data_IF_700233290060
#
_entry.id   IF_700233290060
#
_cell.length_a   1.000
_cell.length_b   1.000
_cell.length_c   1.000
_cell.angle_alpha   90.00
_cell.angle_beta   90.00
_cell.angle_gamma   90.00
#
_symmetry.space_group_name_H-M   'P 1'
#
loop_
_entity.id
_entity.type
_entity.pdbx_description
1 polymer ?
#
# COMPACT_ATOMS: atom_id res chain seq x y z
N UNK A 1 21.28 5.66 5.55
CA UNK A 1 22.23 7.14 5.23
C UNK A 1 22.91 7.21 4.07
N UNK A 2 23.85 6.31 3.43
CA UNK A 2 24.20 6.65 2.34
C UNK A 2 24.06 6.88 1.08
N UNK A 3 22.94 6.41 0.81
CA UNK A 3 21.37 6.74 -0.26
C UNK A 3 21.08 8.32 -0.13
N UNK A 4 20.72 8.50 0.62
CA UNK A 4 20.24 10.04 1.02
C UNK A 4 21.68 11.08 0.85
N UNK A 5 22.54 10.96 1.48
CA UNK A 5 23.89 11.28 0.94
C UNK A 5 24.41 11.77 -0.10
N UNK A 6 24.23 10.57 -1.07
CA UNK A 6 24.61 10.40 -2.07
C UNK A 6 23.31 11.16 -3.06
N UNK A 7 22.07 11.26 -2.63
CA UNK A 7 20.93 11.57 -3.90
C UNK A 7 21.31 13.50 -3.17
N UNK A 8 21.55 13.68 -1.86
CA UNK A 8 22.12 15.38 -1.56
C UNK A 8 22.80 15.77 -2.52
N UNK A 9 23.55 15.36 -3.07
CA UNK A 9 25.10 15.34 -3.89
C UNK A 9 24.72 14.99 -5.63
N UNK A 10 23.55 14.64 -5.82
CA UNK A 10 23.36 14.70 -7.29
C UNK A 10 23.52 15.42 -8.01
N UNK A 11 23.87 15.69 -8.98
CA UNK A 11 24.14 16.27 -10.63
C UNK A 11 23.34 15.25 -11.49
N UNK A 12 23.08 14.51 -11.43
CA UNK A 12 22.63 13.76 -12.78
C UNK A 12 21.19 13.18 -12.23
N UNK A 13 19.94 12.66 -13.03
CA UNK A 13 19.04 11.77 -12.88
C UNK A 13 20.11 10.25 -12.54
N UNK A 14 20.64 10.16 -13.04
CA UNK A 14 21.89 8.66 -12.56
C UNK A 14 21.76 8.30 -11.26
N UNK A 15 22.66 9.25 -10.77
CA UNK A 15 23.00 9.90 -9.34
C UNK A 15 21.89 9.53 -8.46
N UNK A 16 20.71 10.41 -8.77
CA UNK A 16 19.71 10.36 -7.27
C UNK A 16 19.31 8.82 -7.96
N UNK A 17 19.06 8.37 -8.72
CA UNK A 17 18.14 6.93 -9.15
C UNK A 17 19.26 6.10 -8.07
N UNK A 18 20.41 6.01 -8.22
CA UNK A 18 21.24 5.25 -7.67
C UNK A 18 21.09 5.72 -5.83
N UNK A 19 21.32 6.63 -5.59
CA UNK A 19 20.93 7.13 -4.22
C UNK A 19 20.22 6.59 -3.32
N UNK A 20 18.80 7.34 -4.37
CA UNK A 20 17.54 7.47 -3.83
C UNK A 20 16.74 5.83 -3.97
N UNK A 21 16.95 5.97 -5.35
CA UNK A 21 15.84 5.11 -6.00
C UNK A 21 16.43 3.71 -5.22
N UNK A 22 17.88 3.36 -5.41
CA UNK A 22 17.85 1.91 -5.18
C UNK A 22 18.47 1.86 -3.79
N UNK A 23 19.48 2.41 -3.25
CA UNK A 23 19.78 2.68 -2.09
C UNK A 23 18.41 2.57 -1.01
N UNK A 24 18.18 3.43 -0.86
CA UNK A 24 17.09 4.11 0.26
C UNK A 24 15.97 2.81 -0.33
N UNK A 25 15.52 2.78 -1.22
CA UNK A 25 14.20 1.97 -1.79
C UNK A 25 14.99 0.48 -1.27
N UNK A 26 15.98 -0.29 -1.23
CA UNK A 26 16.97 -1.32 -0.48
C UNK A 26 16.81 -1.07 1.17
N UNK A 27 17.33 0.06 1.34
CA UNK A 27 16.95 0.06 2.96
C UNK A 27 15.70 0.02 3.46
N UNK A 28 14.64 0.53 3.00
CA UNK A 28 13.47 0.26 3.46
C UNK A 28 12.57 -0.74 3.07
N UNK A 29 12.76 -1.64 2.26
CA UNK A 29 12.69 -3.08 1.61
C UNK A 29 13.13 -3.73 3.08
N UNK A 30 14.24 -3.92 3.16
CA UNK A 30 15.00 -4.47 4.69
C UNK A 30 14.32 -4.29 5.85
N UNK A 31 14.06 -3.08 6.14
CA UNK A 31 13.55 -2.17 7.48
C UNK A 31 12.03 -2.86 7.62
N UNK A 32 11.29 -2.67 6.31
CA UNK A 32 9.90 -2.81 6.54
C UNK A 32 9.99 -4.63 6.49
N UNK A 33 10.62 -5.06 5.24
CA UNK A 33 10.72 -6.61 6.14
C UNK A 33 10.87 -7.42 7.39
N UNK A 34 12.50 -6.76 7.59
CA UNK A 34 12.71 -7.08 9.00
C UNK A 34 11.22 -6.67 10.19
N UNK A 35 10.69 -5.58 10.23
CA UNK A 35 9.72 -5.32 10.91
C UNK A 35 8.55 -5.81 10.80
N UNK A 36 7.85 -6.24 10.07
CA UNK A 36 6.98 -7.24 9.66
C UNK A 36 7.03 -9.15 10.16
N UNK A 37 8.36 -8.94 9.24
CA UNK A 37 8.18 -10.63 9.44
C UNK A 37 8.43 -11.00 11.33
N UNK A 38 8.69 -9.87 12.10
CA UNK A 38 8.92 -10.12 13.71
C UNK A 38 7.40 -9.81 14.34
N UNK A 39 7.13 -8.61 13.95
CA UNK A 39 5.88 -8.68 14.71
C UNK A 39 5.04 -9.30 14.49
N UNK A 40 4.78 -9.96 13.13
CA UNK A 40 3.54 -11.22 13.07
C UNK A 40 4.38 -12.54 13.84
N UNK A 41 5.50 -12.42 14.45
CA UNK A 41 5.63 -13.67 15.37
C UNK A 41 5.25 -13.13 16.40
N UNK A 42 5.05 -12.45 16.96
CA UNK A 42 4.64 -11.42 18.17
C UNK A 42 3.30 -11.17 18.24
N UNK A 43 2.12 -11.43 17.48
CA UNK A 43 0.94 -11.44 17.10
C UNK A 43 0.60 -12.66 16.29
N UNK A 44 0.51 -13.47 16.25
CA UNK A 44 0.29 -14.85 15.49
C UNK A 44 -1.55 -14.78 14.99
N UNK A 45 -2.26 -14.66 16.12
CA UNK A 45 -3.54 -14.69 16.32
C UNK A 45 -4.11 -13.42 15.03
N UNK A 46 -3.40 -12.30 14.71
CA UNK A 46 -3.68 -11.03 14.70
C UNK A 46 -2.76 -10.69 13.51
N UNK A 47 -2.69 -11.37 12.24
CA UNK A 47 -1.45 -11.06 11.62
C UNK A 47 -2.39 -9.96 10.85
N UNK A 48 -3.31 -9.93 10.20
CA UNK A 48 -3.66 -8.81 9.33
C UNK A 48 -3.24 -7.30 10.59
N UNK A 49 -4.53 -7.30 11.05
CA UNK A 49 -4.41 -6.38 12.15
C UNK A 49 -2.92 -6.21 12.82
N UNK A 50 -2.30 -6.32 12.85
CA UNK A 50 -0.30 -5.91 13.28
C UNK A 50 -0.42 -5.52 11.63
N UNK A 51 0.11 -6.38 10.86
CA UNK A 51 0.36 -5.66 9.32
C UNK A 51 -0.31 -4.14 9.17
N UNK A 52 -1.65 -3.86 9.33
CA UNK A 52 -2.70 -2.73 8.87
C UNK A 52 -1.91 -1.54 10.20
N UNK A 53 -1.62 -1.86 11.22
CA UNK A 53 -1.05 -0.93 12.40
C UNK A 53 0.32 -0.49 11.97
N UNK A 54 0.95 -1.26 11.79
CA UNK A 54 2.18 -1.00 10.77
C UNK A 54 2.26 -0.27 9.95
N UNK A 55 1.55 -0.54 9.14
CA UNK A 55 1.09 0.39 7.77
C UNK A 55 0.38 1.40 7.71
N UNK A 56 0.09 1.85 8.65
CA UNK A 56 -0.61 3.10 8.79
C UNK A 56 0.46 3.76 9.43
N UNK A 57 1.75 3.31 9.97
CA UNK A 57 2.64 4.37 9.96
C UNK A 57 3.21 4.81 8.51
N UNK A 58 3.00 4.38 7.24
CA UNK A 58 2.89 4.60 5.79
C UNK A 58 2.33 6.22 5.73
N UNK A 59 1.19 5.53 6.13
CA UNK A 59 0.21 7.10 5.56
C UNK A 59 0.15 8.27 6.57
N UNK A 60 0.05 8.05 7.70
CA UNK A 60 0.62 9.24 8.82
C UNK A 60 1.99 9.59 8.66
N UNK A 61 3.06 9.12 8.83
CA UNK A 61 4.30 9.39 8.06
C UNK A 61 4.47 10.20 6.88
N UNK A 62 4.26 9.82 6.14
CA UNK A 62 4.00 10.86 4.70
C UNK A 62 2.96 12.25 4.97
N UNK A 63 2.33 12.34 5.79
CA UNK A 63 1.58 13.56 6.31
C UNK A 63 3.05 14.06 7.18
N UNK A 64 3.05 13.73 8.57
CA UNK A 64 4.34 14.58 8.97
C UNK A 64 5.57 14.80 8.71
N UNK A 65 6.02 14.03 7.93
CA UNK A 65 7.42 13.99 7.02
C UNK A 65 7.49 14.79 6.15
N UNK A 66 6.10 14.99 5.42
CA UNK A 66 5.54 16.02 4.28
C UNK A 66 5.78 17.42 4.74
N UNK A 67 5.19 17.65 6.04
CA UNK A 67 4.94 19.02 6.84
C UNK A 67 6.32 19.21 7.32
N UNK A 68 7.04 18.56 8.30
CA UNK A 68 8.95 18.83 8.43
C UNK A 68 9.77 18.71 7.06
N UNK A 69 9.45 17.96 6.32
CA UNK A 69 9.81 18.30 5.13
C UNK A 69 10.05 20.24 4.45
N UNK A 70 8.83 20.47 4.37
CA UNK A 70 8.50 21.80 3.80
C UNK A 70 8.98 22.66 4.97
N UNK A 71 8.90 22.63 6.30
CA UNK A 71 9.63 23.71 7.41
C UNK A 71 11.11 23.31 7.45
N UNK A 72 11.60 22.60 7.01
CA UNK A 72 13.38 21.80 6.60
C UNK A 72 13.71 22.38 5.56
N UNK A 73 13.09 22.58 4.36
CA UNK A 73 13.92 23.12 3.08
C UNK A 73 14.10 24.24 2.83
N UNK A 74 15.32 24.88 2.95
CA UNK A 74 15.73 26.06 2.88
C UNK A 74 15.09 26.85 1.29
N UNK A 75 14.48 27.68 1.37
CA UNK A 75 14.19 28.89 0.58
C UNK A 75 15.59 28.42 -0.43
N UNK A 76 15.03 28.37 -1.99
CA UNK A 76 16.06 28.80 -3.13
C UNK A 76 16.62 27.76 -3.73
N UNK A 77 17.59 27.72 -4.75
CA UNK A 77 17.36 27.06 -6.05
C UNK A 77 18.49 25.68 -5.03
N UNK A 78 18.20 24.35 -5.07
CA UNK A 78 19.27 23.54 -4.47
C UNK A 78 18.36 23.07 -2.80
N UNK A 79 17.78 23.90 -2.08
CA UNK A 79 17.39 23.81 -0.83
C UNK A 79 17.27 22.25 -0.19
N UNK A 80 16.26 21.48 -1.17
CA UNK A 80 16.08 19.91 -1.41
C UNK A 80 16.98 19.39 -0.88
N UNK A 81 18.20 19.43 -1.17
CA UNK A 81 19.58 19.12 -0.96
C UNK A 81 19.95 18.89 0.50
N UNK A 82 19.97 19.75 1.66
CA UNK A 82 19.76 20.14 2.32
C UNK A 82 18.63 18.65 3.41
N UNK A 83 17.50 19.11 2.95
CA UNK A 83 16.49 18.28 3.13
C UNK A 83 16.70 17.08 3.42
N UNK A 84 17.59 16.25 1.68
CA UNK A 84 17.72 14.77 2.06
C UNK A 84 18.77 14.15 2.58
N UNK A 85 19.73 15.29 3.38
CA UNK A 85 20.54 15.36 4.32
C UNK A 85 19.87 14.94 5.35
N UNK A 86 19.44 16.22 6.39
CA UNK A 86 19.35 16.19 7.27
C UNK A 86 18.00 15.05 7.50
N UNK A 87 16.78 14.42 6.58
CA UNK A 87 16.21 13.44 6.59
C UNK A 87 17.32 12.22 6.23
N UNK A 88 18.02 12.25 5.87
CA UNK A 88 18.80 10.68 6.03
C UNK A 88 19.50 10.87 7.10
N UNK A 89 20.38 11.35 8.00
CA UNK A 89 20.58 11.88 9.37
C UNK A 89 19.44 11.32 10.14
N UNK A 90 18.15 12.40 10.37
CA UNK A 90 16.98 11.53 11.21
C UNK A 90 16.49 10.53 11.03
N UNK A 91 16.35 10.06 9.65
CA UNK A 91 15.87 8.51 9.47
C UNK A 91 16.84 7.57 10.40
N UNK A 92 18.32 7.84 9.13
CA UNK A 92 19.26 6.93 10.47
C UNK A 92 19.34 6.93 11.93
N UNK A 93 19.50 7.67 12.48
CA UNK A 93 19.09 7.99 14.16
C UNK A 93 18.50 7.18 14.70
N UNK A 94 16.67 7.29 14.53
CA UNK A 94 15.70 6.57 14.29
C UNK A 94 15.16 5.12 14.46
N UNK A 95 16.34 4.69 13.19
CA UNK A 95 16.43 3.24 12.89
C UNK A 95 17.35 2.61 13.81
N UNK A 96 18.63 3.56 13.96
CA UNK A 96 19.81 3.17 15.01
C UNK A 96 19.11 2.59 15.93
N UNK A 97 18.33 4.00 16.55
CA UNK A 97 17.83 3.83 18.36
C UNK A 97 16.64 2.52 18.00
N UNK A 98 15.91 2.46 17.62
CA UNK A 98 14.60 1.35 17.48
C UNK A 98 15.47 -0.10 17.56
N UNK A 99 16.50 -0.04 16.28
CA UNK A 99 17.31 -1.56 16.26
C UNK A 99 17.46 -2.07 17.75
N UNK A 100 17.71 -1.50 18.82
CA UNK A 100 18.05 -1.63 19.97
C UNK A 100 16.65 -2.34 20.66
N UNK A 101 15.44 -1.83 20.18
CA UNK A 101 14.17 -2.28 21.20
C UNK A 101 13.57 -3.49 20.18
N UNK A 102 14.05 -4.21 19.02
CA UNK A 102 13.49 -4.91 18.28
C UNK A 102 14.26 -6.05 18.33
N UNK A 103 13.28 -7.09 18.99
CA UNK A 103 13.71 -8.10 19.31
C UNK A 103 12.59 -9.01 19.18
N UNK A 104 13.10 -10.15 18.61
CA UNK A 104 12.21 -11.47 17.83
C UNK A 104 11.67 -11.89 19.35
N UNK A 105 10.68 -12.62 19.34
CA UNK A 105 9.96 -13.89 20.37
C UNK A 105 11.21 -14.63 20.89
N UNK A 106 11.16 -15.26 22.06
CA UNK A 106 12.22 -16.21 22.80
C UNK A 106 11.39 -17.46 22.30
N UNK A 107 11.58 -19.05 22.06
CA UNK A 107 11.59 -19.79 21.70
C UNK A 107 10.28 -20.08 22.34
N UNK A 108 10.11 -19.89 24.01
CA UNK A 108 9.39 -20.60 24.59
C UNK A 108 8.03 -19.48 24.64
N UNK A 109 8.15 -18.44 23.51
CA UNK A 109 7.16 -17.34 24.08
C UNK A 109 5.74 -18.52 23.16
N UNK A 110 5.22 -18.49 24.30
CA UNK A 110 3.86 -18.84 23.90
C UNK A 110 2.08 -17.87 23.78
N UNK A 111 1.89 -17.37 22.13
CA UNK A 111 1.07 -16.57 22.35
C UNK A 111 0.11 -16.81 23.15
N UNK A 112 -0.70 -15.42 23.15
CA UNK A 112 -1.71 -15.59 24.20
C UNK A 112 -3.16 -16.32 23.74
N UNK A 113 -3.83 -16.84 23.84
CA UNK A 113 -4.78 -17.65 23.05
C UNK A 113 -5.66 -16.42 23.18
N UNK A 114 -5.98 -15.87 21.65
CA UNK A 114 -7.22 -15.56 21.35
C UNK A 114 -8.58 -15.67 21.75
N UNK A 115 -8.91 -14.48 22.61
CA UNK A 115 -10.47 -14.27 22.98
C UNK A 115 -11.31 -13.76 22.17
N UNK A 116 -11.00 -14.05 20.84
CA UNK A 116 -11.75 -13.67 19.54
C UNK A 116 -12.25 -15.11 19.06
N UNK A 117 -13.70 -14.57 18.99
CA UNK A 117 -14.41 -15.74 18.15
C UNK A 117 -14.22 -15.92 16.69
N UNK A 118 -14.27 -16.81 16.26
CA UNK A 118 -14.48 -17.46 14.71
C UNK A 118 -13.51 -16.95 13.71
N UNK A 119 -12.23 -16.81 14.33
CA UNK A 119 -11.17 -16.56 12.86
C UNK A 119 -11.60 -17.82 12.52
N UNK A 120 -12.10 -17.92 11.52
CA UNK A 120 -11.89 -18.63 10.45
C UNK A 120 -10.76 -19.67 10.05
N UNK A 121 -10.17 -20.33 11.22
CA UNK A 121 -8.60 -20.97 11.49
C UNK A 121 -9.15 -21.99 10.41
N UNK A 122 -8.32 -21.59 9.20
CA UNK A 122 -8.12 -23.02 8.38
C UNK A 122 -7.07 -23.68 9.60
N UNK A 123 -6.32 -24.83 9.36
CA UNK A 123 -5.12 -25.34 9.94
C UNK A 123 -4.07 -25.00 9.62
N UNK A 124 -3.10 -24.20 10.48
CA UNK A 124 -2.18 -23.96 10.14
C UNK A 124 -1.13 -24.44 8.59
N UNK A 125 -1.54 -23.72 7.96
CA UNK A 125 -1.04 -24.37 6.21
C UNK A 125 0.42 -24.66 6.55
N UNK A 126 0.23 -25.95 6.07
CA UNK A 126 1.75 -26.47 5.99
C UNK A 126 2.86 -24.93 5.14
N UNK A 127 3.93 -25.08 6.38
CA UNK A 127 4.85 -24.47 5.64
C UNK A 127 5.25 -24.53 3.93
N UNK A 128 5.38 -23.75 3.21
CA UNK A 128 5.32 -23.98 1.74
C UNK A 128 6.73 -22.78 1.81
N UNK A 129 7.42 -23.44 1.23
CA UNK A 129 8.61 -22.60 0.35
C UNK A 129 8.27 -21.93 -0.90
N UNK A 130 9.40 -20.80 -0.77
CA UNK A 130 9.21 -19.86 -1.82
C UNK A 130 9.09 -20.61 -3.49
N UNK A 131 9.63 -21.77 -3.55
CA UNK A 131 10.00 -22.48 -4.91
C UNK A 131 8.56 -23.48 -5.20
N UNK A 132 8.10 -23.57 -4.08
CA UNK A 132 6.37 -24.58 -3.62
C UNK A 132 5.27 -23.52 -4.20
N UNK A 133 5.37 -22.06 -3.66
CA UNK A 133 4.84 -21.09 -3.38
C UNK A 133 4.56 -20.78 -5.15
N UNK A 134 5.61 -20.47 -5.63
CA UNK A 134 5.80 -20.03 -7.46
C UNK A 134 4.59 -20.99 -8.32
N UNK A 135 4.60 -22.30 -7.61
CA UNK A 135 4.08 -23.68 -8.06
C UNK A 135 2.59 -23.11 -8.00
N UNK A 136 1.98 -23.00 -6.84
CA UNK A 136 0.37 -22.98 -6.55
C UNK A 136 -0.05 -21.64 -7.83
N UNK A 137 -1.69 -22.23 -8.37
CA UNK A 137 -2.11 -21.00 -8.83
C UNK A 137 -2.57 -20.36 -8.04
N UNK A 138 -3.07 -20.55 -7.12
CA UNK A 138 -3.69 -20.02 -6.09
C UNK A 138 -2.59 -18.40 -5.47
N UNK A 139 -1.37 -18.51 -5.68
CA UNK A 139 -0.20 -17.42 -5.51
C UNK A 139 -0.59 -16.72 -7.11
N UNK A 140 -0.52 -17.28 -8.35
CA UNK A 140 -0.77 -16.35 -9.09
C UNK A 140 -2.04 -15.67 -9.27
N UNK A 141 -3.03 -15.98 -9.23
CA UNK A 141 -4.67 -15.46 -9.02
C UNK A 141 -4.38 -14.31 -7.77
N UNK A 142 -4.01 -14.58 -7.03
CA UNK A 142 -3.92 -13.37 -6.00
C UNK A 142 -2.52 -12.37 -6.67
N UNK A 143 -1.80 -13.03 -7.00
CA UNK A 143 -0.89 -12.59 -7.32
C UNK A 143 -1.25 -11.05 -8.67
N UNK A 144 -2.11 -11.22 -9.57
CA UNK A 144 -2.66 -10.74 -10.06
C UNK A 144 -3.88 -9.81 -9.39
N UNK A 145 -4.26 -10.14 -8.80
CA UNK A 145 -5.22 -9.27 -7.92
C UNK A 145 -4.52 -8.30 -7.01
N UNK A 146 -3.50 -8.33 -6.49
CA UNK A 146 -2.72 -7.59 -6.04
C UNK A 146 -2.12 -6.44 -7.03
N UNK A 147 -1.68 -6.95 -7.71
CA UNK A 147 -1.02 -6.09 -9.03
C UNK A 147 -2.56 -5.16 -9.67
N UNK A 148 -3.78 -5.99 -9.88
CA UNK A 148 -5.12 -5.13 -10.33
C UNK A 148 -5.17 -3.65 -9.17
N UNK A 149 -5.30 -4.04 -8.31
CA UNK A 149 -5.74 -3.45 -7.06
C UNK A 149 -4.93 -2.50 -6.44
N UNK A 150 -4.20 -2.72 -6.79
CA UNK A 150 -2.57 -1.82 -6.40
C UNK A 150 -2.51 -0.73 -7.15
N UNK A 151 -2.62 -1.17 -8.67
CA UNK A 151 -2.27 -0.38 -9.79
C UNK A 151 -3.81 1.04 -10.31
N UNK A 152 -5.04 0.19 -9.46
CA UNK A 152 -5.90 1.13 -9.61
C UNK A 152 -5.50 2.33 -8.38
N UNK A 153 -5.47 1.87 -7.42
CA UNK A 153 -4.86 2.70 -6.01
C UNK A 153 -3.72 3.64 -6.42
N UNK A 154 -2.85 3.07 -6.89
CA UNK A 154 -1.40 4.07 -7.62
C UNK A 154 -1.68 5.04 -8.87
N UNK A 155 -2.73 4.96 -9.88
CA UNK A 155 -3.45 5.38 -10.49
C UNK A 155 -4.11 6.46 -10.22
N UNK A 156 -4.91 6.70 -9.12
CA UNK A 156 -5.51 7.44 -8.50
C UNK A 156 -5.10 8.60 -7.80
N UNK A 157 -4.12 7.46 -6.79
CA UNK A 157 -3.27 8.49 -5.97
C UNK A 157 -2.18 9.57 -7.01
N UNK A 158 -1.75 9.32 -8.20
CA UNK A 158 -0.49 9.87 -9.01
C UNK A 158 -1.16 11.01 -9.01
N UNK A 159 -2.75 10.84 -10.23
CA UNK A 159 -3.56 11.88 -10.76
C UNK A 159 -4.92 12.86 -10.07
N UNK A 160 -4.55 12.82 -8.53
CA UNK A 160 -5.45 13.49 -7.42
C UNK A 160 -5.41 14.63 -7.38
N UNK A 161 -4.60 15.43 -7.96
CA UNK A 161 -4.43 16.98 -7.78
C UNK A 161 -5.18 17.40 -9.20
N UNK A 162 -4.95 16.71 -10.49
CA UNK A 162 -5.15 16.69 -11.32
C UNK A 162 -6.88 16.96 -11.53
N UNK A 163 -7.26 15.63 -11.06
CA UNK A 163 -8.74 15.62 -10.40
C UNK A 163 -9.38 16.32 -9.73
N UNK A 164 -8.65 17.08 -8.66
CA UNK A 164 -9.44 18.42 -8.44
C UNK A 164 -9.40 19.34 -9.41
N UNK A 165 -8.48 19.87 -9.83
CA UNK A 165 -7.87 20.50 -11.08
C UNK A 165 -9.31 20.70 -12.18
N UNK A 166 -9.99 19.41 -12.42
CA UNK A 166 -10.25 18.89 -13.38
C UNK A 166 -11.86 19.40 -13.48
N UNK A 167 -12.24 19.15 -11.81
CA UNK A 167 -13.69 19.18 -11.59
C UNK A 167 -13.64 20.97 -10.72
N UNK A 168 -12.83 21.40 -10.29
CA UNK A 168 -12.94 23.05 -10.64
C UNK A 168 -11.93 23.64 -10.84
N UNK A 169 -11.52 24.67 -11.24
CA UNK A 169 -10.50 25.72 -11.73
C UNK A 169 -10.05 26.65 -10.70
N UNK A 170 -11.54 26.78 -9.88
CA UNK A 170 -11.28 28.18 -8.85
C UNK A 170 -10.33 27.53 -7.73
N UNK A 171 -9.95 26.14 -7.45
CA UNK A 171 -9.14 26.15 -6.20
C UNK A 171 -7.89 26.75 -6.18
N UNK A 172 -7.24 26.91 -4.81
CA UNK A 172 -6.22 27.11 -4.53
C UNK A 172 -5.33 25.82 -4.42
N UNK A 173 -3.89 25.85 -4.85
CA UNK A 173 -3.20 25.33 -4.40
C UNK A 173 -3.07 24.43 -2.73
N UNK A 174 -2.96 25.34 -1.87
CA UNK A 174 -3.25 25.12 -0.53
C UNK A 174 -4.50 23.95 -0.60
N UNK A 175 -5.92 24.40 -1.02
CA UNK A 175 -7.00 23.43 -0.78
C UNK A 175 -6.73 22.28 -2.04
N UNK A 176 -6.23 22.29 -2.95
CA UNK A 176 -5.94 20.77 -3.83
C UNK A 176 -5.03 19.80 -2.62
N UNK A 177 -3.93 20.36 -2.31
CA UNK A 177 -2.71 19.46 -1.38
C UNK A 177 -3.98 19.44 -0.17
N UNK A 178 -4.77 20.27 0.38
CA UNK A 178 -5.73 19.20 1.68
C UNK A 178 -6.31 18.39 1.17
N UNK A 179 -7.49 18.48 0.10
CA UNK A 179 -8.07 17.70 -0.42
C UNK A 179 -7.66 16.19 -0.76
N UNK A 180 -6.39 16.29 -1.59
CA UNK A 180 -5.61 15.21 -1.90
C UNK A 180 -5.15 14.57 -0.90
N UNK A 181 -4.44 14.46 0.60
CA UNK A 181 -4.03 14.14 2.06
C UNK A 181 -5.28 13.76 1.99
N UNK A 182 -6.71 13.85 2.01
CA UNK A 182 -7.68 13.08 2.50
C UNK A 182 -7.70 11.51 2.34
N UNK A 183 -7.04 11.48 0.92
CA UNK A 183 -6.72 9.81 0.48
C UNK A 183 -5.57 9.22 1.60
N UNK A 184 -4.34 9.78 1.65
CA UNK A 184 -3.90 9.41 2.74
C UNK A 184 -4.06 9.21 4.52
N UNK A 185 -4.34 10.10 4.76
CA UNK A 185 -5.29 9.82 6.11
C UNK A 185 -6.21 8.68 6.05
N UNK A 186 -7.16 8.76 5.08
CA UNK A 186 -8.03 7.36 4.95
C UNK A 186 -7.17 6.05 4.42
N UNK A 187 -6.55 6.09 3.33
CA UNK A 187 -5.27 5.23 3.44
C UNK A 187 -4.53 4.46 5.19
N UNK A 188 -4.12 5.54 5.25
CA UNK A 188 -3.53 5.34 7.11
C UNK A 188 -4.60 4.20 8.13
N UNK A 189 -6.03 5.20 8.34
CA UNK A 189 -7.03 4.54 8.95
C UNK A 189 -7.36 3.11 8.58
N UNK A 190 -7.63 2.85 7.15
CA UNK A 190 -8.22 1.98 6.06
C UNK A 190 -7.16 0.92 5.94
N UNK A 191 -6.12 0.87 6.90
CA UNK A 191 -5.17 -0.11 7.16
C UNK A 191 -5.44 -1.24 7.81
N UNK A 192 -5.66 -0.47 9.02
CA UNK A 192 -6.10 -0.80 10.15
C UNK A 192 -7.36 -1.14 10.91
N UNK A 193 -8.50 -0.94 9.76
CA UNK A 193 -9.29 -1.62 9.48
C UNK A 193 -9.55 -2.96 8.53
N UNK A 194 -9.02 -2.55 7.45
CA UNK A 194 -9.18 -4.13 6.44
C UNK A 194 -8.22 -5.15 7.38
N UNK A 195 -7.32 -4.67 8.15
CA UNK A 195 -6.23 -5.48 8.43
C UNK A 195 -7.03 -6.80 9.69
N UNK A 196 -7.56 -5.81 10.73
CA UNK A 196 -8.60 -6.41 11.78
C UNK A 196 -9.92 -7.48 11.22
N UNK A 197 -10.24 -6.75 9.95
CA UNK A 197 -11.64 -6.79 9.02
C UNK A 197 -10.96 -8.57 8.09
N UNK A 198 -9.69 -8.96 7.76
CA UNK A 198 -9.78 -10.08 7.19
C UNK A 198 -8.77 -11.00 8.35
N UNK A 199 -8.64 -10.32 9.67
CA UNK A 199 -8.68 -11.52 10.64
C UNK A 199 -9.97 -12.02 11.08
N UNK A 200 -10.71 -11.23 11.15
CA UNK A 200 -12.19 -11.56 11.64
C UNK A 200 -13.24 -12.24 10.26
N UNK A 201 -13.12 -11.93 9.29
CA UNK A 201 -14.11 -12.12 8.07
C UNK A 201 -13.43 -12.81 7.08
N UNK A 202 -12.00 -12.65 6.72
CA UNK A 202 -11.09 -13.71 6.35
C UNK A 202 -11.40 -13.15 4.57
N UNK A 203 -10.08 -13.88 3.71
CA UNK A 203 -9.70 -13.34 2.55
C UNK A 203 -10.96 -12.79 1.34
N UNK A 204 -12.17 -13.39 1.58
CA UNK A 204 -13.07 -13.57 0.56
C UNK A 204 -13.80 -12.19 0.74
N UNK A 205 -14.12 -12.09 1.52
CA UNK A 205 -14.84 -10.49 1.81
C UNK A 205 -14.03 -9.45 1.94
N UNK A 206 -12.55 -9.54 1.99
CA UNK A 206 -11.81 -8.79 2.08
C UNK A 206 -11.44 -8.41 0.58
N UNK A 207 -11.03 -9.00 -0.03
CA UNK A 207 -11.10 -8.70 -1.54
C UNK A 207 -12.01 -8.38 -2.30
N UNK A 208 -13.55 -9.18 -1.75
CA UNK A 208 -14.67 -8.20 -2.45
C UNK A 208 -14.81 -6.50 -1.98
N UNK A 209 -14.81 -6.45 -0.55
CA UNK A 209 -14.88 -5.15 -0.35
C UNK A 209 -13.69 -4.29 -1.09
N UNK A 210 -12.89 -4.72 -1.01
CA UNK A 210 -11.60 -3.61 -1.92
C UNK A 210 -11.91 -3.55 -3.17
N UNK A 211 -12.41 -4.75 -4.32
CA UNK A 211 -12.89 -4.14 -5.50
C UNK A 211 -13.84 -3.69 -5.66
N UNK A 212 -14.60 -3.63 -4.52
CA UNK A 212 -16.19 -3.13 -4.69
C UNK A 212 -16.28 -1.56 -4.13
N UNK A 213 -15.08 -1.35 -3.17
CA UNK A 213 -14.82 0.28 -3.06
C UNK A 213 -14.04 0.79 -4.33
N UNK A 214 -13.07 0.18 -4.89
CA UNK A 214 -12.84 0.65 -6.20
C UNK A 214 -13.74 1.02 -7.00
N UNK A 215 -14.59 0.21 -7.38
CA UNK A 215 -15.64 0.24 -8.17
C UNK A 215 -16.69 1.67 -8.27
N UNK A 216 -17.32 1.47 -6.71
CA UNK A 216 -17.89 2.74 -6.18
C UNK A 216 -17.27 4.21 -6.39
N UNK A 217 -15.24 4.35 -5.72
CA UNK A 217 -14.71 5.41 -6.64
C UNK A 217 -14.91 5.51 -7.40
N UNK A 218 -14.93 4.72 -8.26
CA UNK A 218 -14.98 5.53 -9.57
C UNK A 218 -16.23 6.22 -9.96
N UNK A 219 -17.05 4.97 -9.87
CA UNK A 219 -18.64 5.77 -10.04
C UNK A 219 -18.68 7.32 -9.58
N UNK A 220 -18.48 7.42 -8.20
CA UNK A 220 -18.69 8.81 -7.46
C UNK A 220 -17.84 9.39 -8.18
N UNK A 221 -16.46 9.37 -8.49
CA UNK A 221 -15.64 10.60 -9.19
C UNK A 221 -15.85 10.49 -10.91
N UNK A 222 -16.76 10.00 -11.41
CA UNK A 222 -17.30 10.10 -12.76
C UNK A 222 -18.57 11.28 -12.73
N UNK A 223 -19.26 10.45 -11.67
CA UNK A 223 -20.67 11.64 -11.20
C UNK A 223 -19.45 12.96 -10.90
N UNK A 224 -18.50 13.15 -10.69
CA UNK A 224 -18.39 14.28 -9.48
C UNK A 224 -17.31 14.80 -11.08
N UNK A 225 -16.83 14.33 -12.22
CA UNK A 225 -16.55 15.40 -13.19
C UNK A 225 -17.45 15.54 -13.84
N UNK A 226 -18.95 14.68 -14.42
CA UNK A 226 -20.13 15.52 -14.95
C UNK A 226 -20.61 16.23 -14.16
N UNK A 227 -20.38 16.81 -12.84
CA UNK A 227 -21.33 17.68 -12.16
C UNK A 227 -19.90 18.78 -11.87
N UNK A 228 -18.72 18.78 -12.09
CA UNK A 228 -18.36 20.05 -11.74
C UNK A 228 -17.89 19.94 -9.97
N UNK A 229 -18.01 19.40 -9.45
CA UNK A 229 -17.89 18.90 -7.61
C UNK A 229 -17.12 18.36 -7.03
N UNK A 230 -16.43 19.59 -6.80
CA UNK A 230 -15.29 19.26 -5.60
C UNK A 230 -15.64 18.30 -4.68
N UNK A 231 -17.15 18.60 -4.10
CA UNK A 231 -17.71 17.70 -2.66
C UNK A 231 -17.44 16.35 -3.26
N UNK A 232 -18.44 16.29 -4.23
CA UNK A 232 -18.33 14.55 -4.74
C UNK A 232 -17.07 13.61 -5.18
N UNK A 233 -15.64 14.96 -5.24
CA UNK A 233 -14.15 14.29 -5.74
C UNK A 233 -13.93 14.11 -4.09
N UNK A 234 -13.88 14.72 -2.71
CA UNK A 234 -13.98 14.45 -1.83
C UNK A 234 -14.43 13.59 -1.45
N UNK A 235 -15.60 12.82 -1.90
CA UNK A 235 -16.19 11.61 -1.24
C UNK A 235 -15.83 10.55 -1.77
N UNK A 236 -15.21 10.96 -3.40
CA UNK A 236 -14.56 9.63 -4.10
C UNK A 236 -13.03 9.43 -3.74
N UNK A 237 -12.39 10.21 -3.20
CA UNK A 237 -11.02 10.76 -2.61
C UNK A 237 -11.16 9.62 -1.13
N UNK A 238 -12.02 10.03 -0.05
CA UNK A 238 -12.28 8.96 1.13
C UNK A 238 -12.39 7.77 1.02
N UNK A 239 -13.34 7.13 -0.53
CA UNK A 239 -13.62 5.46 -0.58
C UNK A 239 -12.71 5.49 -1.28
N UNK A 240 -12.06 5.68 -2.42
CA UNK A 240 -10.46 5.85 -2.75
C UNK A 240 -9.30 5.43 -1.93
N UNK A 241 -9.25 5.88 -0.93
CA UNK A 241 -8.06 5.78 -0.22
C UNK A 241 -8.68 4.64 1.08
N UNK A 242 -9.56 4.38 1.45
CA UNK A 242 -10.22 3.37 2.13
C UNK A 242 -10.01 1.76 1.05
N UNK A 243 -10.34 2.22 -0.29
CA UNK A 243 -10.07 1.15 -0.79
C UNK A 243 -8.50 0.64 -0.97
N UNK A 244 -7.63 1.25 -1.16
CA UNK A 244 -6.45 1.40 -1.67
C UNK A 244 -5.65 0.88 -0.32
N UNK A 245 -6.21 1.15 0.49
CA UNK A 245 -5.65 0.94 2.45
C UNK A 245 -5.66 -1.04 2.49
N UNK A 246 -6.97 -1.53 2.02
CA UNK A 246 -6.99 -2.92 2.18
C UNK A 246 -5.86 -3.56 1.61
N UNK A 247 -5.06 -3.39 0.58
CA UNK A 247 -4.22 -4.02 -0.06
C UNK A 247 -2.83 -4.82 0.57
N UNK A 248 -2.55 -3.98 1.17
CA UNK A 248 -1.07 -4.60 1.91
C UNK A 248 -1.12 -4.99 2.84
N UNK A 249 -2.58 -5.14 4.19
CA UNK A 249 -2.92 -5.78 5.36
C UNK A 249 -3.32 -6.98 4.65
N UNK A 250 -3.77 -7.02 3.42
CA UNK A 250 -4.48 -8.39 2.61
C UNK A 250 -3.08 -9.23 2.14
N UNK A 251 -2.05 -8.46 1.61
CA UNK A 251 -0.79 -9.40 1.34
C UNK A 251 -0.35 -10.23 2.83
N UNK A 252 -0.22 -9.22 3.50
CA UNK A 252 0.62 -10.38 4.62
C UNK A 252 -0.16 -11.36 5.21
N UNK A 253 -1.54 -11.03 5.78
CA UNK A 253 -2.07 -12.11 6.10
C UNK A 253 -3.01 -13.08 4.72
N UNK A 254 -2.88 -12.78 4.02
CA UNK A 254 -2.96 -14.28 2.92
C UNK A 254 -1.71 -14.60 2.48
N UNK A 255 -0.18 -14.20 2.93
CA UNK A 255 1.12 -14.70 2.68
C UNK A 255 0.94 -15.66 3.92
N UNK A 256 0.66 -15.74 5.07
CA UNK A 256 0.60 -16.32 6.40
C UNK A 256 -0.15 -17.68 6.30
N UNK A 257 -1.90 -16.73 5.94
CA UNK A 257 -2.81 -17.84 5.63
C UNK A 257 -2.51 -19.12 4.93
N UNK A 258 -2.04 -18.93 3.45
CA UNK A 258 -1.99 -19.71 2.61
C UNK A 258 -0.71 -20.39 2.59
N UNK A 259 0.32 -20.23 3.37
CA UNK A 259 1.57 -20.22 2.75
C UNK A 259 2.42 -20.43 4.31
N UNK A 260 2.00 -20.51 4.99
CA UNK A 260 2.61 -20.39 6.47
C UNK A 260 3.52 -19.33 7.07
N UNK A 261 3.91 -19.98 8.43
CA UNK A 261 5.02 -18.74 9.32
C UNK A 261 6.08 -19.21 8.82
N UNK A 262 6.54 -20.28 8.42
CA UNK A 262 7.92 -20.60 8.36
C UNK A 262 8.87 -19.82 7.31
N UNK A 263 8.49 -19.56 6.04
CA UNK A 263 8.95 -18.94 5.27
C UNK A 263 8.40 -17.62 4.69
N UNK A 264 7.34 -16.74 5.69
CA UNK A 264 7.29 -15.96 5.73
C UNK A 264 7.92 -14.88 5.09
N UNK A 265 9.28 -14.64 6.04
CA UNK A 265 10.19 -13.14 5.46
C UNK A 265 11.13 -13.09 4.17
N UNK A 266 10.83 -14.68 3.36
CA UNK A 266 10.72 -14.71 1.91
C UNK A 266 9.40 -14.66 0.66
N UNK A 267 8.44 -15.46 1.54
CA UNK A 267 7.37 -14.89 1.00
C UNK A 267 6.25 -13.89 0.19
N UNK A 268 6.70 -13.37 1.53
CA UNK A 268 5.23 -12.08 1.65
C UNK A 268 6.20 -11.07 0.96
N UNK A 269 8.10 -10.99 0.96
CA UNK A 269 8.45 -9.78 -0.09
C UNK A 269 8.15 -10.24 -1.45
N UNK A 270 8.40 -11.30 -2.09
CA UNK A 270 7.85 -12.27 -3.25
C UNK A 270 6.36 -11.27 -2.98
N UNK A 271 5.60 -11.62 -2.63
CA UNK A 271 4.13 -10.90 -3.23
C UNK A 271 3.91 -9.89 -3.26
N UNK A 272 4.79 -8.76 -2.24
CA UNK A 272 4.89 -6.93 -2.77
C UNK A 272 5.77 -6.81 -4.05
N UNK A 273 6.45 -7.32 -4.60
CA UNK A 273 6.57 -7.21 -5.86
C UNK A 273 5.78 -7.25 -6.70
N UNK A 274 4.79 -7.16 -6.68
CA UNK A 274 3.60 -6.66 -7.20
C UNK A 274 3.61 -5.29 -7.75
N UNK A 275 3.79 -4.56 -6.62
CA UNK A 275 4.16 -3.22 -7.00
C UNK A 275 4.75 -2.40 -8.26
N UNK A 276 5.98 -3.49 -8.46
CA UNK A 276 7.21 -3.40 -9.35
C UNK A 276 6.13 -3.04 -10.80
N UNK A 277 5.28 -4.29 -10.79
CA UNK A 277 3.97 -4.03 -12.54
C UNK A 277 2.81 -2.80 -11.90
N UNK A 278 2.10 -2.65 -10.78
CA UNK A 278 1.14 -1.61 -10.37
C UNK A 278 1.69 -0.43 -10.77
N UNK A 279 3.00 -0.21 -10.62
CA UNK A 279 3.64 1.38 -10.39
C UNK A 279 3.13 1.53 -11.96
N UNK A 280 3.49 0.94 -13.30
CA UNK A 280 2.70 1.22 -14.36
C UNK A 280 1.07 1.93 -14.44
N UNK A 281 0.62 1.78 -13.26
CA UNK A 281 -1.11 2.14 -13.37
C UNK A 281 -0.96 3.68 -13.34
N UNK A 282 0.32 4.48 -13.01
CA UNK A 282 0.36 5.94 -12.43
C UNK A 282 0.39 6.36 -14.09
N UNK A 283 1.36 5.27 -15.03
CA UNK A 283 1.89 5.52 -16.40
C UNK A 283 1.11 6.21 -17.34
N UNK A 284 0.33 4.68 -17.37
CA UNK A 284 -0.73 4.54 -18.17
C UNK A 284 -2.27 5.44 -17.62
N UNK A 285 -2.22 6.08 -16.52
CA UNK A 285 -3.56 6.64 -16.21
C UNK A 285 -2.79 8.42 -16.70
N UNK A 286 -1.73 8.65 -16.35
CA UNK A 286 -1.11 10.28 -17.24
C UNK A 286 -1.31 9.76 -18.83
N UNK A 287 -0.91 8.97 -19.59
CA UNK A 287 -1.01 8.41 -20.96
C UNK A 287 -2.88 8.31 -21.44
N UNK A 288 -3.67 7.99 -20.19
CA UNK A 288 -4.88 8.48 -20.69
C UNK A 288 -5.73 9.50 -20.49
N UNK A 289 -5.03 10.53 -20.02
CA UNK A 289 -5.51 11.87 -20.03
C UNK A 289 -4.28 12.12 -20.68
N UNK A 290 -3.60 12.55 -21.33
CA UNK A 290 -2.86 13.56 -22.56
C UNK A 290 -3.67 12.81 -23.46
N UNK A 291 -4.14 11.51 -24.11
CA UNK A 291 -4.87 11.19 -24.96
C UNK A 291 -6.35 11.58 -25.21
N UNK A 292 -6.92 11.67 -23.82
CA UNK A 292 -8.42 12.05 -23.48
C UNK A 292 -9.09 13.19 -23.46
N UNK A 293 -7.96 14.20 -22.74
CA UNK A 293 -7.75 15.50 -22.00
C UNK A 293 -9.44 15.34 -20.51
N UNK A 294 -8.64 14.41 -20.32
CA UNK A 294 -10.03 13.81 -19.27
C UNK A 294 -9.66 12.78 -17.85
N UNK A 295 -9.75 12.56 -16.94
CA UNK A 295 -9.42 11.65 -15.94
C UNK A 295 -10.88 10.75 -16.11
N UNK A 296 -11.82 10.77 -16.83
CA UNK A 296 -12.91 9.72 -17.15
C UNK A 296 -11.98 8.23 -17.76
N UNK A 297 -11.15 8.44 -18.38
CA UNK A 297 -10.50 7.36 -18.88
C UNK A 297 -10.10 6.58 -17.54
N UNK A 298 -9.18 7.38 -16.59
CA UNK A 298 -8.71 6.57 -15.80
C UNK A 298 -9.77 5.89 -14.55
N UNK A 299 -10.89 6.52 -14.44
CA UNK A 299 -12.12 5.72 -13.79
C UNK A 299 -12.36 4.90 -14.47
N UNK A 300 -12.25 4.71 -15.51
CA UNK A 300 -12.86 3.46 -16.35
C UNK A 300 -11.83 2.34 -16.24
N UNK A 301 -10.24 2.70 -16.24
CA UNK A 301 -9.55 1.72 -16.09
C UNK A 301 -9.84 1.19 -14.90
N UNK A 302 -9.48 2.13 -13.87
CA UNK A 302 -10.00 1.85 -12.46
C UNK A 302 -11.06 0.42 -11.90
N UNK A 303 -12.06 0.51 -12.44
CA UNK A 303 -13.27 -0.37 -12.71
C UNK A 303 -12.53 -1.25 -13.63
N UNK A 304 -12.20 -1.43 -14.82
CA UNK A 304 -11.68 -2.67 -15.50
C UNK A 304 -10.77 -3.24 -14.41
N UNK A 305 -10.15 -2.66 -13.80
CA UNK A 305 -8.75 -3.51 -12.70
C UNK A 305 -9.65 -4.17 -11.55
N UNK A 306 -10.79 -3.74 -10.93
CA UNK A 306 -11.28 -3.62 -9.94
C UNK A 306 -12.12 -5.07 -10.45
N UNK A 307 -12.73 -4.97 -11.38
CA UNK A 307 -13.70 -6.32 -12.12
C UNK A 307 -12.80 -7.57 -12.51
N UNK A 308 -11.28 -7.20 -12.85
CA UNK A 308 -10.10 -8.36 -13.00
C UNK A 308 -10.09 -8.86 -11.46
N UNK A 309 -9.79 -7.95 -10.32
CA UNK A 309 -9.72 -8.49 -9.31
C UNK A 309 -10.97 -9.09 -8.52
N UNK A 310 -12.09 -9.17 -9.22
CA UNK A 310 -13.11 -9.82 -8.98
C UNK A 310 -13.20 -11.28 -9.27
N UNK A 311 -12.75 -11.29 -10.25
CA UNK A 311 -12.48 -12.50 -10.99
C UNK A 311 -11.31 -13.67 -10.16
N UNK A 312 -10.42 -12.87 -10.22
CA UNK A 312 -9.20 -14.14 -9.64
C UNK A 312 -9.93 -13.68 -7.74
N UNK A 313 -10.28 -13.17 -7.22
CA UNK A 313 -10.90 -13.57 -6.03
C UNK A 313 -11.65 -14.34 -6.51
N UNK A 314 -12.61 -14.37 -6.82
CA UNK A 314 -14.03 -15.83 -6.96
C UNK A 314 -13.36 -17.07 -7.61
N UNK A 315 -11.83 -17.36 -8.51
CA UNK A 315 -11.38 -18.37 -9.04
C UNK A 315 -10.74 -19.33 -8.04
N UNK A 316 -10.04 -17.91 -6.65
CA UNK A 316 -9.52 -18.31 -5.66
C UNK A 316 -10.59 -19.09 -4.71
N UNK A 317 -11.89 -18.60 -4.74
CA UNK A 317 -12.59 -19.06 -3.74
C UNK A 317 -13.53 -20.28 -4.21
N UNK A 318 -13.13 -20.30 -5.69
CA UNK A 318 -13.43 -21.79 -6.51
C UNK A 318 -12.49 -22.98 -6.04
N UNK A 319 -11.38 -22.83 -5.89
CA UNK A 319 -10.04 -23.62 -5.32
C UNK A 319 -10.47 -24.16 -4.51
N UNK A 320 -10.57 -22.97 -3.37
CA UNK A 320 -10.83 -23.39 -1.98
C UNK A 320 -11.64 -24.16 -1.25
N UNK A 321 -13.05 -24.20 -2.33
CA UNK A 321 -14.13 -25.46 -2.21
C UNK A 321 -13.77 -26.16 -2.48
N UNK A 322 -12.72 -26.88 -3.57
CA UNK A 322 -12.82 -27.98 -4.59
C UNK A 322 -11.52 -28.70 -3.37
N UNK A 323 -10.55 -28.33 -2.56
CA UNK A 323 -9.79 -28.63 -1.55
C UNK A 323 -10.27 -29.14 -0.06
N UNK A 324 -11.27 -28.43 -0.01
CA UNK A 324 -12.42 -29.05 1.28
C UNK A 324 -12.91 -30.08 0.71
#
# INVERSE_FOLDING_TARGET
LAGFFIASRCQSPLTLYLGFGLLCGLASGLAYNGVMSTMVKWFPDKPGLISGVLLMGFGGGSFLIGKLYQAWTPAGVGGWRTSFLVLGIVCFAVLAVCSFFFVAPGADFTAPAGKGGNAVSRPAAADVTPGQMLKKTTFWLYYVWAIAVSAAGLALISQASGVVWEASADQTAASVATIVGLISICNAVGRVLFGGMYDKFGRSLSMQLVNGLFILTSAVLLLAMSRGSVAVVILGFVLGGLAYSGVTPTNSAFCRAYFGPGHYPVNFPLINTNLIFASFGSTVSGALYDAGGSYNSTFLLIIGLAAVGIVCSLAISAIDKKGN
#
